data_IF_413963931849
#
_entry.id   IF_413963931849
#
_cell.length_a   1.000
_cell.length_b   1.000
_cell.length_c   1.000
_cell.angle_alpha   90.00
_cell.angle_beta   90.00
_cell.angle_gamma   90.00
#
_symmetry.space_group_name_H-M   'P 1'
#
loop_
_entity.id
_entity.type
_entity.pdbx_description
1 polymer ?
#
# COMPACT_ATOMS: atom_id res chain seq x y z
N UNK A 1 4.23 -19.57 11.26
CA UNK A 1 5.55 -20.17 11.06
C UNK A 1 5.61 -19.61 9.66
N UNK A 2 6.90 -19.84 9.07
CA UNK A 2 6.80 -18.98 7.86
C UNK A 2 6.73 -20.39 6.64
N UNK A 3 5.72 -19.39 5.68
CA UNK A 3 5.61 -20.50 4.69
C UNK A 3 6.04 -19.99 3.65
N UNK A 4 5.91 -20.68 2.30
CA UNK A 4 6.19 -19.79 0.96
C UNK A 4 5.52 -19.39 0.15
N UNK A 5 4.20 -19.53 0.39
CA UNK A 5 2.96 -18.14 0.20
C UNK A 5 3.72 -17.06 1.08
N UNK A 6 3.65 -16.53 1.96
CA UNK A 6 4.31 -15.76 2.58
C UNK A 6 5.63 -15.18 2.09
N UNK A 7 6.51 -15.94 1.36
CA UNK A 7 7.52 -15.43 0.49
C UNK A 7 6.90 -15.29 -0.66
N UNK A 8 6.01 -16.19 -1.48
CA UNK A 8 5.64 -15.87 -3.05
C UNK A 8 5.02 -14.19 -2.72
N UNK A 9 3.92 -13.95 -1.58
CA UNK A 9 3.14 -12.90 -1.63
C UNK A 9 4.12 -11.55 -1.63
N UNK A 10 5.32 -11.66 -0.98
CA UNK A 10 5.86 -10.47 -0.39
C UNK A 10 6.83 -10.47 -1.39
N UNK A 11 7.04 -11.13 -2.28
CA UNK A 11 7.91 -10.90 -3.83
C UNK A 11 6.89 -10.52 -4.56
N UNK A 12 5.63 -10.21 -4.53
CA UNK A 12 4.64 -10.53 -5.30
C UNK A 12 4.64 -8.53 -5.57
N UNK A 13 4.25 -8.11 -3.91
CA UNK A 13 4.04 -6.72 -3.42
C UNK A 13 5.23 -6.11 -3.34
N UNK A 14 6.24 -6.46 -3.79
CA UNK A 14 7.85 -5.70 -3.90
C UNK A 14 7.87 -5.25 -5.40
N UNK A 15 7.53 -6.18 -6.13
CA UNK A 15 7.40 -5.87 -8.02
C UNK A 15 6.12 -5.05 -8.16
N UNK A 16 5.49 -4.88 -7.41
CA UNK A 16 3.99 -4.11 -7.33
C UNK A 16 4.20 -2.67 -7.26
N UNK A 17 4.96 -2.66 -5.78
CA UNK A 17 5.43 -1.54 -5.32
C UNK A 17 6.23 -0.59 -5.81
N UNK A 18 7.43 -1.36 -6.57
CA UNK A 18 8.20 -1.46 -7.20
C UNK A 18 7.72 -0.32 -9.16
N UNK A 19 7.02 -1.58 -9.26
CA UNK A 19 6.35 -1.00 -10.39
C UNK A 19 5.90 0.81 -11.05
N UNK A 20 6.93 0.98 -11.73
CA UNK A 20 6.48 2.32 -11.81
C UNK A 20 5.39 3.08 -12.46
N UNK A 21 4.58 2.44 -13.35
CA UNK A 21 3.45 2.81 -13.65
C UNK A 21 2.23 2.25 -12.39
N UNK A 22 2.30 1.12 -11.30
CA UNK A 22 1.85 2.09 -10.46
C UNK A 22 1.74 2.92 -9.41
N UNK A 23 3.54 3.13 -8.83
CA UNK A 23 3.19 4.34 -8.79
C UNK A 23 2.98 5.40 -9.24
N UNK A 24 3.12 5.54 -10.22
CA UNK A 24 2.44 6.68 -11.05
C UNK A 24 0.88 7.00 -10.80
N UNK A 25 0.01 5.91 -11.05
CA UNK A 25 -1.42 5.47 -10.72
C UNK A 25 -1.60 5.59 -9.39
N UNK A 26 -0.99 5.58 -7.76
CA UNK A 26 -1.17 5.53 -6.97
C UNK A 26 -0.81 7.03 -6.03
N UNK A 27 0.23 7.90 -6.77
CA UNK A 27 0.54 8.89 -6.69
C UNK A 27 -0.76 9.76 -7.41
N UNK A 28 -0.99 9.77 -8.54
CA UNK A 28 -1.95 10.43 -8.96
C UNK A 28 -3.39 10.57 -8.39
N UNK A 29 -3.82 9.52 -8.02
CA UNK A 29 -5.06 8.94 -7.34
C UNK A 29 -4.61 9.81 -6.23
N UNK A 30 -3.94 9.88 -5.63
CA UNK A 30 -3.55 10.42 -3.90
C UNK A 30 -3.37 12.33 -4.05
N UNK A 31 -2.85 12.63 -5.22
CA UNK A 31 -2.90 13.88 -6.14
C UNK A 31 -4.60 14.39 -6.01
N UNK A 32 -5.32 13.58 -6.76
CA UNK A 32 -6.36 14.21 -6.77
C UNK A 32 -7.31 14.20 -5.94
N UNK A 33 -7.20 13.15 -4.87
CA UNK A 33 -7.94 13.31 -3.76
C UNK A 33 -8.05 14.24 -2.97
N UNK A 34 -6.49 14.98 -2.65
CA UNK A 34 -5.67 15.85 -1.72
C UNK A 34 -6.71 17.17 -2.47
N UNK A 35 -6.22 17.26 -4.05
CA UNK A 35 -6.86 18.30 -4.58
C UNK A 35 -8.47 18.27 -4.49
N UNK A 36 -9.14 17.65 -4.75
CA UNK A 36 -11.18 17.28 -4.32
C UNK A 36 -10.86 18.08 -2.88
N UNK A 37 -10.24 17.64 -2.02
CA UNK A 37 -10.28 17.99 -0.97
C UNK A 37 -10.37 19.65 -0.61
N UNK A 38 -9.15 19.85 -0.76
CA UNK A 38 -8.98 20.97 -0.94
C UNK A 38 -9.84 22.33 -1.77
N UNK A 39 -10.73 21.95 -3.00
CA UNK A 39 -11.42 22.20 -3.58
C UNK A 39 -12.80 22.08 -3.08
N UNK A 40 -13.24 21.13 -2.16
CA UNK A 40 -14.31 21.15 -1.49
C UNK A 40 -14.77 22.29 -0.48
N UNK A 41 -16.14 22.71 -0.43
CA UNK A 41 -16.98 23.94 0.31
C UNK A 41 -16.28 23.76 2.04
N UNK A 42 -15.41 24.58 2.39
CA UNK A 42 -15.06 24.19 4.12
C UNK A 42 -16.64 24.15 4.65
N UNK A 43 -17.84 24.14 4.20
CA UNK A 43 -19.08 24.17 4.74
C UNK A 43 -19.36 23.03 4.46
N UNK A 44 -19.23 22.25 3.52
CA UNK A 44 -19.42 20.59 2.76
C UNK A 44 -18.73 19.49 3.57
N UNK A 45 -19.12 19.35 4.69
CA UNK A 45 -18.56 18.12 5.76
C UNK A 45 -18.58 16.89 4.89
N UNK A 46 -19.70 16.33 4.10
CA UNK A 46 -20.07 15.09 3.89
C UNK A 46 -18.64 15.10 2.61
N UNK A 47 -18.56 15.68 1.63
CA UNK A 47 -17.90 15.73 0.63
C UNK A 47 -15.91 15.79 1.40
N UNK A 48 -15.79 16.26 2.13
CA UNK A 48 -14.67 16.47 2.97
C UNK A 48 -14.36 15.39 3.40
N UNK A 49 -15.46 14.61 4.29
CA UNK A 49 -15.09 13.58 5.05
C UNK A 49 -14.61 12.27 3.98
N UNK A 50 -15.65 11.99 2.92
CA UNK A 50 -15.68 11.39 1.93
C UNK A 50 -14.15 11.19 1.39
N UNK A 51 -13.53 12.42 0.97
CA UNK A 51 -11.77 12.51 0.34
C UNK A 51 -11.26 12.77 1.40
N UNK A 52 -11.41 12.36 2.57
CA UNK A 52 -10.36 12.16 3.88
C UNK A 52 -10.50 10.60 4.32
N UNK A 53 -11.64 10.19 3.60
CA UNK A 53 -11.93 8.50 4.17
C UNK A 53 -10.76 7.66 3.03
N UNK A 54 -10.95 8.34 1.68
CA UNK A 54 -10.63 7.93 0.81
C UNK A 54 -9.10 7.69 0.40
N UNK A 55 -8.39 8.83 1.00
CA UNK A 55 -6.98 9.09 1.30
C UNK A 55 -6.34 8.03 2.39
N UNK A 56 -7.51 8.16 3.40
CA UNK A 56 -6.59 7.08 4.44
C UNK A 56 -6.87 5.63 4.16
N UNK A 57 -7.98 5.55 3.41
CA UNK A 57 -8.08 3.67 2.75
C UNK A 57 -6.69 3.35 1.72
N UNK A 58 -6.17 4.61 0.90
CA UNK A 58 -5.13 4.53 -0.29
C UNK A 58 -4.09 4.49 0.60
N UNK A 59 -3.78 5.09 1.65
CA UNK A 59 -2.74 4.87 2.48
C UNK A 59 -2.84 3.46 3.31
N UNK A 60 -3.80 3.06 3.75
CA UNK A 60 -3.75 1.75 4.43
C UNK A 60 -3.58 0.57 3.43
N UNK A 61 -3.51 0.74 2.05
CA UNK A 61 -3.69 -0.20 1.32
C UNK A 61 -2.47 -0.67 0.98
N UNK A 62 -1.78 0.91 1.07
CA UNK A 62 0.22 1.16 0.56
C UNK A 62 1.01 0.08 1.88
N UNK A 63 0.28 0.53 2.91
CA UNK A 63 1.05 0.02 4.43
C UNK A 63 0.64 -1.47 4.21
N UNK A 64 -0.60 -2.49 3.75
CA UNK A 64 -0.88 -3.52 4.14
C UNK A 64 0.41 -4.28 2.83
N UNK A 65 0.75 -3.53 1.85
CA UNK A 65 1.57 -3.84 0.83
C UNK A 65 2.88 -4.21 1.37
N UNK A 66 3.08 -2.86 2.45
CA UNK A 66 4.28 -2.91 2.92
C UNK A 66 4.28 -4.36 3.84
N UNK A 67 3.27 -5.03 4.34
CA UNK A 67 3.18 -5.81 5.31
C UNK A 67 3.50 -7.27 4.93
N UNK A 68 3.21 -7.65 3.59
CA UNK A 68 3.21 -8.02 3.39
C UNK A 68 4.68 -8.90 2.56
N UNK A 69 5.48 -7.15 2.03
CA UNK A 69 7.17 -7.43 1.52
C UNK A 69 8.08 -7.72 2.78
N UNK A 70 7.14 -7.17 3.91
CA UNK A 70 8.10 -7.64 4.99
C UNK A 70 8.08 -9.06 5.80
N UNK A 71 6.96 -9.06 5.74
CA UNK A 71 6.78 -11.03 6.05
C UNK A 71 6.98 -11.87 5.00
N UNK A 72 7.37 -11.37 4.01
CA UNK A 72 8.09 -12.14 3.10
C UNK A 72 9.54 -12.47 2.86
N UNK A 73 10.02 -11.34 3.45
CA UNK A 73 11.54 -10.79 3.77
C UNK A 73 11.62 -11.72 4.86
N UNK A 74 10.94 -11.53 6.20
CA UNK A 74 11.24 -12.63 7.18
C UNK A 74 10.69 -13.85 7.19
N UNK A 75 10.18 -14.53 5.91
CA UNK A 75 9.75 -15.80 5.70
C UNK A 75 11.29 -16.35 5.10
N UNK A 76 11.76 -15.70 4.22
CA UNK A 76 12.87 -15.76 3.29
C UNK A 76 13.82 -16.12 4.27
N UNK A 77 14.20 -15.41 5.22
CA UNK A 77 15.20 -15.10 5.88
C UNK A 77 15.45 -16.79 7.24
N UNK A 78 14.10 -16.92 7.48
CA UNK A 78 13.76 -18.16 8.10
C UNK A 78 14.11 -19.92 7.35
N UNK A 79 13.67 -19.43 6.09
CA UNK A 79 13.91 -20.83 5.40
C UNK A 79 15.59 -20.69 4.87
N UNK A 80 16.25 -19.84 4.53
CA UNK A 80 17.60 -19.71 4.37
C UNK A 80 18.93 -20.17 5.65
N UNK A 81 17.95 -19.52 7.04
CA UNK A 81 18.34 -20.79 8.12
C UNK A 81 18.50 -21.93 8.04
N UNK A 82 17.37 -22.58 7.62
CA UNK A 82 16.60 -23.67 7.76
C UNK A 82 17.48 -24.99 6.83
N UNK A 83 18.18 -24.33 5.84
CA UNK A 83 18.58 -24.51 4.73
C UNK A 83 20.40 -25.00 5.16
N UNK A 84 20.81 -24.36 6.60
CA UNK A 84 22.24 -24.62 7.33
C UNK A 84 21.62 -25.42 7.93
#
# INVERSE_FOLDING_TARGET
>A
MATQEEVDQGREAELLLSNPTYQSAWNDLRDDLTRDWRKSDPGDQDARERCYVAITLLDKLQDKMGEYMNAGRLASDVFDKERR
#
